data_IF_522532806239
#
_entry.id   IF_522532806239
#
_cell.length_a   1.000
_cell.length_b   1.000
_cell.length_c   1.000
_cell.angle_alpha   90.00
_cell.angle_beta   90.00
_cell.angle_gamma   90.00
#
_symmetry.space_group_name_H-M   'P 1'
#
loop_
_entity.id
_entity.type
_entity.pdbx_description
1 polymer ?
#
# COMPACT_ATOMS: atom_id res chain seq x y z
N UNK A 1 22.63 -73.65 11.22
CA UNK A 1 22.16 -74.50 10.32
C UNK A 1 22.23 -73.79 9.14
N UNK A 2 22.64 -74.49 7.98
CA UNK A 2 23.24 -73.62 6.69
C UNK A 2 21.88 -73.20 5.74
N UNK A 3 22.00 -72.01 4.93
CA UNK A 3 20.94 -71.09 4.23
C UNK A 3 20.90 -71.81 2.91
N UNK A 4 20.22 -73.04 3.18
CA UNK A 4 19.87 -73.76 1.95
C UNK A 4 18.70 -73.14 1.54
N UNK A 5 18.92 -72.81 0.14
CA UNK A 5 17.72 -72.14 -0.37
C UNK A 5 16.68 -73.41 -0.58
N UNK A 6 15.13 -72.70 -0.01
CA UNK A 6 13.64 -73.42 -0.62
C UNK A 6 13.96 -74.48 -1.68
N UNK A 7 14.87 -74.33 -2.64
CA UNK A 7 14.99 -74.92 -4.07
C UNK A 7 16.03 -75.78 -3.58
N UNK A 8 16.87 -75.64 -3.01
CA UNK A 8 18.03 -76.91 -2.57
C UNK A 8 17.25 -77.71 -1.24
N UNK A 9 16.50 -77.38 -0.66
CA UNK A 9 15.41 -78.10 0.82
C UNK A 9 14.54 -78.92 -0.33
N UNK A 10 13.99 -78.23 -1.40
CA UNK A 10 12.97 -78.94 -2.23
C UNK A 10 13.52 -80.21 -3.10
N UNK A 11 14.98 -79.93 -3.57
CA UNK A 11 15.23 -80.48 -4.11
C UNK A 11 16.08 -81.72 -3.49
N UNK A 12 16.78 -81.28 -2.18
CA UNK A 12 16.88 -82.50 -1.34
C UNK A 12 15.89 -83.59 -0.89
N UNK A 13 14.79 -82.80 -0.46
CA UNK A 13 13.39 -83.41 0.23
C UNK A 13 13.13 -84.78 -1.07
N UNK A 14 12.62 -84.18 -2.57
CA UNK A 14 12.26 -84.63 -3.48
C UNK A 14 13.32 -86.04 -4.03
N UNK A 15 14.58 -85.48 -4.09
CA UNK A 15 15.53 -86.17 -4.15
C UNK A 15 15.68 -87.49 -3.23
N UNK A 16 15.56 -87.44 -1.80
CA UNK A 16 15.94 -88.15 -0.59
C UNK A 16 14.30 -89.19 -0.65
N UNK A 17 13.33 -88.56 -1.18
CA UNK A 17 11.95 -89.57 -1.46
C UNK A 17 12.22 -90.52 -2.30
N UNK A 18 12.58 -89.59 -4.14
CA UNK A 18 12.76 -90.51 -5.23
C UNK A 18 13.95 -91.22 -4.87
N UNK A 19 14.91 -91.33 -4.34
CA UNK A 19 16.10 -92.27 -3.76
C UNK A 19 15.62 -93.74 -3.21
N UNK A 20 15.05 -93.01 -2.03
CA UNK A 20 13.90 -94.24 -1.00
C UNK A 20 13.44 -94.83 -2.24
N UNK A 21 12.61 -94.39 -2.96
CA UNK A 21 11.53 -95.32 -3.95
C UNK A 21 13.04 -96.05 -4.54
N UNK A 22 13.31 -95.62 -5.36
CA UNK A 22 14.68 -96.20 -6.69
C UNK A 22 15.46 -97.62 -5.83
N UNK A 23 15.81 -96.86 -4.33
CA UNK A 23 16.14 -98.33 -3.80
C UNK A 23 15.46 -99.31 -3.51
N UNK A 24 13.71 -98.93 -3.50
CA UNK A 24 13.08 -99.93 -3.09
C UNK A 24 12.23 -101.08 -4.14
N UNK A 25 12.46 -100.13 -5.35
CA UNK A 25 12.02 -100.50 -6.85
C UNK A 25 13.64 -101.80 -7.19
N UNK A 26 14.93 -101.31 -6.45
CA UNK A 26 15.97 -101.96 -7.16
C UNK A 26 15.54 -103.19 -6.02
N UNK A 27 16.01 -103.07 -5.30
CA UNK A 27 15.58 -104.10 -3.74
C UNK A 27 14.40 -105.24 -4.53
N UNK A 28 13.07 -104.22 -4.89
CA UNK A 28 12.36 -105.39 -4.86
C UNK A 28 12.52 -106.46 -5.82
N UNK A 29 13.08 -105.99 -7.06
CA UNK A 29 13.63 -106.40 -8.45
C UNK A 29 14.61 -107.78 -8.40
N UNK A 30 15.45 -107.43 -7.47
CA UNK A 30 16.58 -107.96 -6.80
C UNK A 30 15.85 -109.21 -6.14
N UNK A 31 15.32 -108.82 -5.34
CA UNK A 31 14.40 -110.13 -4.58
C UNK A 31 13.43 -111.07 -5.44
N UNK A 32 12.48 -110.28 -6.11
CA UNK A 32 11.59 -110.89 -7.02
C UNK A 32 12.68 -112.16 -7.64
N UNK A 33 13.66 -111.67 -8.48
CA UNK A 33 14.72 -113.13 -9.25
C UNK A 33 15.39 -114.06 -8.25
N UNK A 34 15.78 -113.58 -7.12
CA UNK A 34 15.89 -114.11 -6.51
C UNK A 34 14.96 -115.31 -5.74
N UNK A 35 13.64 -115.16 -5.42
CA UNK A 35 12.41 -115.53 -4.94
C UNK A 35 12.40 -116.54 -6.50
N UNK A 36 12.50 -115.95 -7.95
CA UNK A 36 12.53 -116.93 -8.71
C UNK A 36 12.95 -118.25 -8.82
N UNK A 37 14.58 -117.39 -8.84
CA UNK A 37 15.85 -118.65 -9.10
C UNK A 37 15.48 -119.76 -7.58
N UNK A 38 14.80 -119.19 -6.58
CA UNK A 38 14.72 -120.49 -5.85
C UNK A 38 13.70 -121.45 -5.91
N UNK A 39 12.38 -121.06 -6.61
CA UNK A 39 11.10 -121.34 -7.26
C UNK A 39 11.54 -122.27 -8.10
N UNK A 40 12.73 -122.25 -9.25
CA UNK A 40 12.76 -123.10 -9.97
C UNK A 40 13.63 -124.13 -9.27
N UNK A 41 14.58 -123.68 -8.30
CA UNK A 41 15.75 -124.75 -7.72
C UNK A 41 14.55 -125.84 -6.70
N UNK A 42 14.08 -125.24 -6.35
CA UNK A 42 12.42 -126.24 -5.76
C UNK A 42 11.65 -126.84 -6.84
N UNK A 43 11.38 -126.80 -8.01
CA UNK A 43 10.60 -127.22 -8.69
C UNK A 43 11.51 -128.88 -9.29
N UNK A 44 12.96 -128.45 -9.12
CA UNK A 44 13.90 -129.25 -9.86
C UNK A 44 14.70 -130.58 -8.90
N UNK A 45 14.29 -130.38 -7.63
CA UNK A 45 14.76 -130.68 -6.64
C UNK A 45 13.54 -131.55 -5.48
N UNK A 46 12.71 -132.98 -5.89
CA UNK A 46 12.33 -133.81 -5.45
C UNK A 46 12.57 -134.15 -3.85
N UNK A 47 12.73 -133.29 -3.06
CA UNK A 47 13.13 -133.30 -1.77
C UNK A 47 13.05 -132.22 -0.69
N UNK A 48 12.05 -132.03 -0.07
CA UNK A 48 12.26 -131.94 1.56
C UNK A 48 11.41 -130.15 1.71
N UNK A 49 11.02 -130.60 2.87
CA UNK A 49 10.24 -129.22 3.69
C UNK A 49 11.27 -127.81 3.62
N UNK A 50 12.73 -128.05 3.41
CA UNK A 50 13.54 -127.50 3.57
C UNK A 50 13.35 -126.23 2.47
N UNK A 51 13.16 -126.34 1.16
CA UNK A 51 13.12 -125.85 0.25
C UNK A 51 11.77 -124.31 0.21
N UNK A 52 10.56 -125.25 0.80
CA UNK A 52 9.72 -124.43 0.82
C UNK A 52 9.45 -123.37 2.36
N UNK A 53 10.46 -123.99 3.34
CA UNK A 53 10.78 -122.93 4.40
C UNK A 53 11.50 -122.21 3.95
N UNK A 54 12.93 -122.35 3.35
CA UNK A 54 13.48 -121.06 2.55
C UNK A 54 12.92 -120.07 2.05
N UNK A 55 12.11 -120.11 0.87
CA UNK A 55 11.05 -119.58 0.25
C UNK A 55 10.08 -118.57 1.22
N UNK A 56 9.90 -119.55 2.46
CA UNK A 56 8.86 -118.44 3.27
C UNK A 56 9.57 -117.61 3.91
N UNK A 57 11.00 -117.92 4.32
CA UNK A 57 11.89 -116.86 5.25
C UNK A 57 12.57 -116.02 3.86
N UNK A 58 12.65 -116.39 2.79
CA UNK A 58 12.61 -115.13 1.76
C UNK A 58 11.51 -114.17 1.25
N UNK A 59 10.27 -114.76 1.30
CA UNK A 59 8.95 -113.97 1.32
C UNK A 59 8.93 -113.02 2.34
N UNK A 60 9.18 -113.58 3.58
CA UNK A 60 8.59 -112.48 4.74
C UNK A 60 9.94 -111.73 4.75
N UNK A 61 11.07 -112.21 4.76
CA UNK A 61 12.39 -110.91 4.92
C UNK A 61 12.22 -110.28 4.12
N UNK A 62 11.73 -110.49 2.29
CA UNK A 62 11.20 -109.49 1.28
C UNK A 62 10.19 -108.23 1.60
N UNK A 63 9.22 -108.90 2.40
CA UNK A 63 7.70 -108.38 2.78
C UNK A 63 8.22 -107.15 4.15
N UNK A 64 9.19 -107.68 4.64
CA UNK A 64 9.81 -106.89 5.92
C UNK A 64 10.29 -105.50 5.51
N UNK A 65 11.26 -106.18 4.05
CA UNK A 65 12.17 -105.05 4.15
C UNK A 65 11.42 -103.85 2.86
N UNK A 66 10.64 -104.25 2.38
CA UNK A 66 9.45 -103.82 1.39
C UNK A 66 8.35 -102.98 1.93
N UNK A 67 8.14 -102.86 3.57
CA UNK A 67 7.52 -102.21 4.49
C UNK A 67 7.93 -101.71 4.95
N UNK A 68 9.33 -101.78 5.73
CA UNK A 68 9.89 -100.79 5.93
C UNK A 68 10.33 -99.66 5.47
N UNK A 69 10.94 -99.69 4.04
CA UNK A 69 11.17 -98.73 2.68
C UNK A 69 9.82 -98.30 2.31
N UNK A 70 8.52 -99.14 2.26
CA UNK A 70 7.41 -98.27 2.14
C UNK A 70 7.19 -97.06 3.40
N UNK A 71 7.17 -97.51 4.77
CA UNK A 71 6.73 -96.37 5.80
C UNK A 71 8.45 -95.75 5.91
N UNK A 72 9.27 -95.88 5.24
CA UNK A 72 10.43 -94.63 5.64
C UNK A 72 10.39 -93.77 4.33
N UNK A 73 9.60 -93.98 3.30
CA UNK A 73 9.36 -93.61 2.26
C UNK A 73 8.21 -92.55 2.72
N UNK A 74 6.87 -93.15 2.94
CA UNK A 74 5.80 -91.95 3.81
C UNK A 74 6.24 -91.06 4.87
N UNK A 75 7.38 -92.09 5.95
CA UNK A 75 7.45 -90.71 6.72
C UNK A 75 8.43 -89.90 6.23
N UNK A 76 9.30 -89.69 5.02
CA UNK A 76 10.24 -88.84 4.54
C UNK A 76 9.20 -87.77 3.94
N UNK A 77 7.55 -88.54 3.14
CA UNK A 77 7.03 -87.76 2.35
C UNK A 77 6.64 -86.70 3.27
N UNK A 78 5.94 -87.33 4.76
CA UNK A 78 5.06 -86.11 5.37
C UNK A 78 5.72 -85.44 5.85
N UNK A 79 7.25 -85.66 6.36
CA UNK A 79 8.85 -84.65 6.78
C UNK A 79 8.37 -82.96 5.72
N UNK A 80 8.77 -83.90 4.54
CA UNK A 80 9.06 -83.09 3.36
C UNK A 80 7.79 -82.24 3.27
N UNK A 81 5.99 -82.48 3.06
CA UNK A 81 5.08 -81.51 3.10
C UNK A 81 4.82 -81.08 4.15
N UNK A 82 5.42 -81.32 5.27
CA UNK A 82 5.52 -80.34 6.54
C UNK A 82 6.63 -79.52 6.11
N UNK A 83 8.15 -79.46 5.77
CA UNK A 83 8.82 -79.00 5.90
C UNK A 83 8.53 -78.00 5.20
N UNK A 84 7.75 -78.25 3.34
CA UNK A 84 7.12 -77.31 2.55
C UNK A 84 6.34 -76.32 3.12
N UNK A 85 5.15 -76.85 3.64
CA UNK A 85 4.15 -76.41 4.69
C UNK A 85 5.04 -75.31 5.27
N UNK A 86 5.45 -75.41 5.79
CA UNK A 86 6.25 -74.49 6.89
C UNK A 86 6.85 -73.61 6.45
N UNK A 87 7.67 -73.79 5.27
CA UNK A 87 8.47 -73.27 4.49
C UNK A 87 8.02 -71.95 3.82
N UNK A 88 6.59 -72.34 3.08
CA UNK A 88 5.93 -71.57 3.03
C UNK A 88 4.65 -70.79 2.83
N UNK A 89 4.44 -71.20 4.13
CA UNK A 89 3.25 -70.61 4.75
C UNK A 89 3.59 -69.25 5.77
N UNK A 90 4.58 -69.60 6.49
CA UNK A 90 5.51 -68.80 7.56
C UNK A 90 5.13 -67.02 6.81
N UNK A 91 6.51 -67.31 6.15
CA UNK A 91 6.71 -66.08 5.42
C UNK A 91 5.10 -65.34 4.34
N UNK A 92 4.40 -66.15 3.99
CA UNK A 92 3.30 -66.18 3.36
C UNK A 92 2.46 -64.99 4.52
N UNK A 93 2.30 -65.67 5.11
CA UNK A 93 1.69 -65.13 6.61
C UNK A 93 2.30 -63.75 7.40
N UNK A 94 3.76 -63.79 7.04
CA UNK A 94 4.36 -62.60 7.52
C UNK A 94 4.11 -61.40 6.26
N UNK A 95 3.79 -61.67 4.92
CA UNK A 95 3.50 -60.99 4.43
C UNK A 95 1.77 -60.23 4.08
N UNK A 96 1.06 -61.14 4.32
CA UNK A 96 -0.26 -61.28 4.77
C UNK A 96 -0.49 -60.20 5.53
N UNK A 97 0.44 -60.14 6.51
CA UNK A 97 -0.04 -59.51 8.18
C UNK A 97 0.67 -57.85 7.64
N UNK A 98 1.81 -57.83 7.32
CA UNK A 98 2.09 -56.52 6.48
C UNK A 98 1.43 -55.66 5.85
N UNK A 99 0.61 -56.64 4.85
CA UNK A 99 -0.31 -55.75 3.66
C UNK A 99 -1.75 -55.43 4.64
N UNK A 100 -1.62 -56.70 5.13
CA UNK A 100 -3.07 -56.34 5.94
C UNK A 100 -3.30 -54.85 6.66
N UNK A 101 -1.78 -55.00 7.63
CA UNK A 101 -1.59 -54.05 8.06
C UNK A 101 -1.28 -52.24 7.98
N UNK A 102 -0.72 -52.07 6.47
CA UNK A 102 -0.46 -51.11 5.43
C UNK A 102 -2.14 -50.64 5.01
N UNK A 103 -2.78 -52.18 4.64
CA UNK A 103 -3.79 -51.83 4.04
C UNK A 103 -4.57 -51.03 5.11
N UNK A 104 -4.49 -51.46 6.35
CA UNK A 104 -5.64 -50.86 7.61
C UNK A 104 -5.35 -49.34 7.91
N UNK A 105 -3.97 -48.90 7.30
CA UNK A 105 -3.84 -47.26 7.44
C UNK A 105 -2.91 -47.56 8.45
N UNK A 106 -2.51 -48.60 9.01
CA UNK A 106 -1.32 -48.65 10.38
C UNK A 106 0.07 -48.71 9.84
N UNK A 107 0.88 -47.53 9.82
CA UNK A 107 1.80 -47.10 9.28
C UNK A 107 2.86 -46.86 10.68
N UNK A 108 2.53 -47.55 11.26
CA UNK A 108 3.56 -47.35 13.03
C UNK A 108 4.65 -48.17 13.15
N UNK A 109 3.88 -49.30 12.38
CA UNK A 109 5.07 -50.75 12.43
C UNK A 109 6.06 -50.57 11.84
N UNK A 110 7.53 -51.29 11.93
CA UNK A 110 8.63 -51.11 11.83
C UNK A 110 8.48 -52.59 11.08
N UNK A 111 8.83 -53.00 9.69
CA UNK A 111 8.94 -54.22 9.39
C UNK A 111 10.29 -54.95 8.70
N UNK A 112 11.15 -55.21 9.66
CA UNK A 112 12.28 -55.57 9.42
C UNK A 112 12.54 -57.27 9.47
N UNK A 113 13.01 -57.73 8.03
CA UNK A 113 13.10 -59.40 7.61
C UNK A 113 14.59 -59.92 7.90
N UNK A 114 15.03 -60.80 8.22
CA UNK A 114 15.82 -61.18 8.52
C UNK A 114 16.42 -62.67 7.44
N UNK A 115 15.12 -62.53 6.63
CA UNK A 115 15.03 -63.89 5.94
C UNK A 115 15.24 -63.51 4.51
N UNK A 116 16.85 -64.33 3.65
CA UNK A 116 17.23 -64.29 2.53
C UNK A 116 16.09 -65.08 1.46
N UNK A 117 16.62 -64.75 0.26
CA UNK A 117 16.21 -65.59 -0.99
C UNK A 117 14.84 -64.55 -0.91
N UNK A 118 14.11 -65.51 -1.88
CA UNK A 118 12.70 -64.60 -2.81
C UNK A 118 12.02 -64.11 -1.82
N UNK A 119 11.30 -64.92 -0.87
CA UNK A 119 10.93 -64.60 0.17
C UNK A 119 11.09 -63.19 1.22
N UNK A 120 12.18 -63.29 1.68
CA UNK A 120 12.98 -61.76 1.85
C UNK A 120 13.29 -60.92 1.45
N UNK A 121 13.51 -60.95 -0.23
CA UNK A 121 13.46 -59.95 -0.77
C UNK A 121 11.69 -59.26 -1.16
N UNK A 122 10.74 -60.54 -0.93
CA UNK A 122 9.12 -60.29 -0.60
C UNK A 122 8.82 -59.54 0.34
N UNK A 123 9.22 -59.84 1.30
CA UNK A 123 8.98 -59.06 2.59
C UNK A 123 10.15 -57.66 2.80
N UNK A 124 11.28 -57.59 2.38
CA UNK A 124 11.83 -56.26 2.29
C UNK A 124 11.30 -55.71 1.38
N UNK A 125 10.60 -56.03 0.36
CA UNK A 125 9.94 -54.93 -0.63
C UNK A 125 8.86 -54.06 -0.04
N UNK A 126 7.71 -55.16 0.96
CA UNK A 126 6.83 -54.61 1.71
C UNK A 126 7.10 -53.98 2.72
N UNK A 127 8.54 -53.99 3.33
CA UNK A 127 8.86 -53.16 4.36
C UNK A 127 9.04 -51.42 3.69
N UNK A 128 10.08 -51.74 2.13
CA UNK A 128 10.35 -50.58 1.73
C UNK A 128 8.70 -49.82 1.12
N UNK A 129 8.00 -50.38 0.81
CA UNK A 129 6.84 -50.25 0.36
C UNK A 129 6.10 -48.85 2.17
N UNK A 130 5.95 -49.66 2.82
CA UNK A 130 5.60 -48.92 3.60
C UNK A 130 6.26 -47.61 4.52
N UNK A 131 7.76 -48.36 4.39
CA UNK A 131 8.49 -46.64 4.72
C UNK A 131 8.40 -45.54 3.60
N UNK A 132 8.17 -46.31 2.57
CA UNK A 132 7.71 -44.49 1.58
C UNK A 132 6.51 -44.15 1.57
N UNK A 133 5.22 -44.90 1.99
CA UNK A 133 4.20 -44.68 2.77
C UNK A 133 4.16 -43.39 3.94
N UNK A 134 4.89 -44.13 4.91
CA UNK A 134 5.32 -43.47 6.01
C UNK A 134 6.14 -41.96 5.64
N UNK A 135 6.74 -41.77 4.86
CA UNK A 135 7.40 -40.50 4.47
C UNK A 135 6.28 -39.87 3.81
N UNK A 136 5.92 -40.47 2.75
CA UNK A 136 4.66 -39.87 1.91
C UNK A 136 3.78 -39.18 2.73
N UNK A 137 2.86 -39.79 3.88
CA UNK A 137 1.88 -39.04 4.90
C UNK A 137 2.45 -38.58 5.89
N UNK A 138 3.65 -38.33 6.14
CA UNK A 138 4.39 -37.13 6.88
C UNK A 138 4.66 -36.49 6.52
N UNK A 139 5.70 -36.32 5.41
CA UNK A 139 5.32 -34.98 4.45
C UNK A 139 4.11 -34.36 4.48
N UNK A 140 3.03 -35.04 3.42
CA UNK A 140 1.89 -34.19 3.82
C UNK A 140 1.33 -33.97 5.22
N UNK A 141 1.51 -34.64 5.89
CA UNK A 141 0.78 -33.57 7.07
C UNK A 141 1.57 -32.44 7.64
N UNK A 142 2.87 -32.17 7.47
CA UNK A 142 3.93 -31.68 7.80
C UNK A 142 3.26 -30.31 6.90
N UNK A 143 3.23 -30.68 5.47
CA UNK A 143 2.84 -29.90 4.29
C UNK A 143 1.16 -28.89 4.62
N UNK A 144 0.40 -29.52 5.06
CA UNK A 144 -1.03 -29.21 5.60
C UNK A 144 -1.20 -28.78 6.50
N UNK A 145 -0.18 -28.98 7.90
CA UNK A 145 0.04 -27.69 8.84
C UNK A 145 0.54 -26.35 8.42
N UNK A 146 1.55 -26.70 7.84
CA UNK A 146 1.99 -25.56 7.34
C UNK A 146 1.06 -24.41 6.35
N UNK A 147 0.66 -25.33 5.58
CA UNK A 147 -0.98 -24.23 4.68
C UNK A 147 -2.08 -23.77 5.26
N UNK A 148 -2.29 -24.43 6.25
CA UNK A 148 -3.26 -24.24 7.61
C UNK A 148 -2.93 -23.03 8.23
N UNK A 149 -1.39 -23.14 8.80
CA UNK A 149 -0.73 -21.75 9.56
C UNK A 149 -0.68 -20.64 8.98
N UNK A 150 -0.55 -21.21 7.23
CA UNK A 150 0.08 -19.78 6.33
C UNK A 150 -1.39 -19.00 6.08
N UNK A 151 -2.54 -19.70 5.70
CA UNK A 151 -3.82 -19.77 5.36
C UNK A 151 -4.31 -18.64 6.68
N UNK A 152 -3.79 -19.43 8.26
CA UNK A 152 -4.59 -18.13 8.77
C UNK A 152 -3.66 -16.35 9.35
N UNK A 153 -2.62 -17.02 8.99
CA UNK A 153 -1.63 -15.34 9.14
C UNK A 153 -2.09 -15.02 7.55
N UNK A 154 -2.57 -15.23 6.34
CA UNK A 154 -3.09 -14.38 5.24
C UNK A 154 -4.69 -13.87 6.17
N UNK A 155 -5.22 -14.36 6.26
CA UNK A 155 -6.72 -14.23 7.06
C UNK A 155 -6.45 -13.15 8.21
N UNK A 156 -5.36 -13.28 8.96
CA UNK A 156 -5.59 -12.31 9.92
C UNK A 156 -4.52 -10.60 9.32
N UNK A 157 -3.21 -10.98 8.13
CA UNK A 157 -3.38 -9.67 7.32
C UNK A 157 -4.32 -9.10 6.06
N UNK A 158 -5.50 -9.64 6.01
CA UNK A 158 -6.26 -9.39 5.06
C UNK A 158 -7.07 -8.96 6.23
N UNK A 159 -7.38 -8.77 7.11
CA UNK A 159 -8.08 -8.35 8.26
C UNK A 159 -7.39 -7.09 8.65
N UNK A 160 -6.21 -6.85 8.86
CA UNK A 160 -5.41 -5.35 8.69
C UNK A 160 -5.30 -4.78 7.45
N UNK A 161 -5.69 -5.47 6.82
CA UNK A 161 -5.80 -4.57 5.25
C UNK A 161 -7.32 -3.94 5.46
N UNK A 162 -8.01 -4.34 5.63
CA UNK A 162 -9.61 -3.88 5.28
C UNK A 162 -9.64 -2.84 6.08
N UNK A 163 -9.40 -2.84 7.09
CA UNK A 163 -9.25 -1.96 8.57
C UNK A 163 -8.54 -0.50 8.01
N UNK A 164 -7.09 -1.06 7.25
CA UNK A 164 -6.25 0.38 6.43
C UNK A 164 -7.26 0.76 5.34
N UNK A 165 -8.14 0.16 4.67
CA UNK A 165 -8.70 0.13 3.88
C UNK A 165 -9.87 0.90 3.58
N UNK A 166 -10.81 0.94 5.05
CA UNK A 166 -11.53 1.43 5.27
C UNK A 166 -11.32 3.25 5.72
N UNK A 167 -10.26 3.36 6.86
CA UNK A 167 -9.76 4.28 7.16
C UNK A 167 -9.08 5.20 6.40
N UNK A 168 -8.68 4.26 5.02
CA UNK A 168 -8.51 5.10 3.90
C UNK A 168 -9.79 5.93 3.24
N UNK A 169 -10.80 5.12 3.11
CA UNK A 169 -11.75 5.79 2.50
C UNK A 169 -12.32 7.13 3.16
N UNK A 170 -12.53 6.49 4.78
CA UNK A 170 -12.80 7.72 5.14
C UNK A 170 -11.68 9.18 5.16
N UNK A 171 -10.70 8.88 5.09
CA UNK A 171 -9.53 9.78 4.90
C UNK A 171 -9.90 10.67 3.60
N UNK A 172 -10.21 9.69 2.16
CA UNK A 172 -10.39 10.27 1.38
C UNK A 172 -11.71 11.28 0.98
N UNK A 173 -12.42 10.77 1.66
CA UNK A 173 -14.08 11.41 1.37
C UNK A 173 -13.91 12.42 2.28
N UNK A 174 -12.99 13.01 3.69
CA UNK A 174 -12.66 14.39 4.11
C UNK A 174 -11.55 15.06 3.26
N UNK A 175 -10.75 14.36 2.49
CA UNK A 175 -9.98 15.15 1.70
C UNK A 175 -11.03 15.63 0.51
N UNK A 176 -12.04 14.90 -0.11
CA UNK A 176 -12.49 15.32 -0.98
C UNK A 176 -13.21 16.46 -0.52
N UNK A 177 -14.37 16.36 0.50
CA UNK A 177 -14.65 17.67 0.99
C UNK A 177 -13.95 19.18 1.39
N UNK A 178 -12.95 18.65 2.03
CA UNK A 178 -11.97 19.70 1.95
C UNK A 178 -11.28 20.45 0.69
N UNK A 179 -11.24 19.55 -0.53
CA UNK A 179 -10.92 19.92 -1.51
C UNK A 179 -12.14 20.46 -2.06
N UNK A 180 -13.50 20.37 -1.61
CA UNK A 180 -14.83 21.67 -2.60
C UNK A 180 -14.80 22.18 -1.88
N UNK A 181 -14.40 22.33 -0.72
CA UNK A 181 -14.33 23.24 0.31
C UNK A 181 -13.44 24.66 -0.53
N UNK A 182 -12.12 24.44 -0.54
CA UNK A 182 -11.16 25.09 -1.08
C UNK A 182 -11.54 25.65 -2.54
N UNK A 183 -12.12 24.48 -3.25
CA UNK A 183 -12.35 25.00 -4.37
C UNK A 183 -13.24 26.48 -4.09
N UNK A 184 -14.63 26.10 -3.83
CA UNK A 184 -15.36 27.31 -3.30
C UNK A 184 -14.99 28.59 -2.96
N UNK A 185 -13.52 28.03 -1.78
CA UNK A 185 -12.71 29.69 -1.56
C UNK A 185 -12.21 30.14 -2.50
N UNK A 186 -11.40 29.11 -3.49
CA UNK A 186 -10.61 29.90 -4.57
C UNK A 186 -11.57 30.60 -5.37
N UNK A 187 -12.78 30.41 -5.94
CA UNK A 187 -13.34 30.60 -6.81
C UNK A 187 -14.02 32.21 -6.10
N UNK A 188 -14.39 32.21 -4.78
CA UNK A 188 -15.13 33.13 -4.09
C UNK A 188 -13.67 34.62 -4.01
N UNK A 189 -12.18 34.12 -3.54
CA UNK A 189 -11.19 35.15 -3.86
C UNK A 189 -11.07 35.25 -5.23
N UNK A 190 -11.13 34.85 -6.47
CA UNK A 190 -11.16 35.04 -8.07
C UNK A 190 -12.30 36.19 -8.20
N UNK A 191 -13.13 36.13 -7.75
CA UNK A 191 -14.53 37.25 -7.60
C UNK A 191 -13.80 38.26 -7.04
N UNK A 192 -13.72 38.09 -5.49
CA UNK A 192 -13.45 39.28 -4.85
C UNK A 192 -12.38 39.61 -5.64
N UNK A 193 -11.13 39.50 -6.48
CA UNK A 193 -10.35 39.89 -6.77
C UNK A 193 -10.85 41.09 -7.84
N UNK A 194 -11.67 40.34 -9.00
CA UNK A 194 -12.03 41.01 -9.91
C UNK A 194 -13.30 42.25 -9.23
N UNK A 195 -13.95 41.96 -8.63
CA UNK A 195 -14.75 43.18 -7.81
C UNK A 195 -13.57 44.47 -7.44
N UNK A 196 -12.92 44.14 -6.58
CA UNK A 196 -12.17 45.08 -5.76
C UNK A 196 -11.24 45.85 -7.28
N UNK A 197 -10.97 45.00 -8.09
CA UNK A 197 -10.09 45.60 -9.08
C UNK A 197 -11.03 46.33 -9.71
N UNK A 198 -12.17 46.46 -10.21
CA UNK A 198 -13.29 47.59 -10.73
C UNK A 198 -13.75 48.79 -9.67
N UNK A 199 -13.72 48.58 -8.69
CA UNK A 199 -13.64 49.39 -6.96
C UNK A 199 -12.33 50.24 -7.36
N UNK A 200 -11.23 49.73 -7.07
CA UNK A 200 -9.93 50.47 -7.55
C UNK A 200 -10.33 51.48 -8.85
N UNK A 201 -10.17 50.99 -9.83
CA UNK A 201 -10.46 51.78 -10.93
C UNK A 201 -11.56 52.79 -11.07
N UNK A 202 -13.03 52.62 -10.28
CA UNK A 202 -13.40 53.76 -10.10
C UNK A 202 -13.12 54.70 -9.08
N UNK A 203 -12.13 54.51 -7.98
CA UNK A 203 -11.35 55.04 -7.24
C UNK A 203 -10.67 56.13 -8.05
N UNK A 204 -9.44 55.31 -9.01
CA UNK A 204 -8.77 55.65 -9.63
C UNK A 204 -9.40 57.09 -10.48
N UNK A 205 -10.48 56.56 -11.20
CA UNK A 205 -11.48 57.79 -11.63
C UNK A 205 -11.52 58.64 -11.60
N UNK A 206 -12.21 58.66 -9.90
CA UNK A 206 -12.25 60.08 -9.17
C UNK A 206 -11.05 60.75 -8.82
N UNK A 207 -10.49 60.09 -8.44
CA UNK A 207 -8.87 60.80 -7.93
C UNK A 207 -8.59 61.94 -9.50
N UNK A 208 -8.54 61.23 -10.52
CA UNK A 208 -7.88 61.79 -11.50
C UNK A 208 -8.62 63.42 -12.03
N UNK A 209 -9.92 63.03 -11.67
CA UNK A 209 -11.03 64.24 -11.59
C UNK A 209 -11.33 65.18 -10.77
N UNK A 210 -10.57 64.30 -9.56
CA UNK A 210 -10.10 65.19 -8.08
C UNK A 210 -9.05 66.37 -8.72
N UNK A 211 -7.90 65.80 -9.17
CA UNK A 211 -6.22 66.21 -10.17
C UNK A 211 -7.66 67.36 -11.00
N UNK A 212 -7.53 67.11 -12.11
CA UNK A 212 -8.41 68.06 -13.12
C UNK A 212 -9.19 69.55 -12.05
N UNK A 213 -10.01 68.85 -11.30
CA UNK A 213 -10.18 70.40 -10.37
C UNK A 213 -9.10 71.12 -9.70
N UNK A 214 -7.90 70.34 -8.83
CA UNK A 214 -7.16 70.67 -8.73
C UNK A 214 -6.20 71.99 -9.37
N UNK A 215 -6.39 71.68 -10.50
CA UNK A 215 -5.55 72.22 -11.69
C UNK A 215 -6.31 73.55 -11.82
N UNK A 216 -8.21 73.03 -12.71
CA UNK A 216 -8.63 74.73 -12.45
C UNK A 216 -8.60 75.29 -11.35
N UNK A 217 -8.41 75.06 -10.37
CA UNK A 217 -8.34 76.30 -9.07
C UNK A 217 -7.13 76.87 -9.12
N UNK A 218 -6.16 76.15 -9.31
CA UNK A 218 -5.09 76.81 -9.58
C UNK A 218 -4.73 78.18 -10.58
N UNK A 219 -5.24 77.61 -11.73
CA UNK A 219 -5.47 78.47 -13.12
C UNK A 219 -6.04 79.95 -12.98
N UNK A 220 -7.40 79.32 -12.14
CA UNK A 220 -8.27 80.68 -11.28
C UNK A 220 -7.38 81.21 -10.37
N UNK A 221 -6.63 80.85 -9.45
CA UNK A 221 -5.97 81.47 -8.48
C UNK A 221 -5.28 82.46 -9.22
N UNK A 222 -4.15 82.01 -10.63
CA UNK A 222 -3.51 82.78 -11.58
C UNK A 222 -4.18 84.11 -11.77
N UNK A 223 -5.19 83.77 -11.87
CA UNK A 223 -6.00 84.55 -13.00
C UNK A 223 -6.49 85.83 -11.93
N UNK A 224 -6.26 85.44 -10.55
CA UNK A 224 -6.76 86.20 -9.40
C UNK A 224 -5.71 86.87 -9.10
N UNK A 225 -4.67 86.83 -9.09
CA UNK A 225 -2.99 87.06 -8.79
C UNK A 225 -2.97 88.34 -9.99
N UNK A 226 -2.85 87.61 -10.94
CA UNK A 226 -2.63 88.56 -12.34
C UNK A 226 -3.76 89.45 -12.02
N UNK A 227 -4.85 89.54 -11.90
CA UNK A 227 -5.68 90.55 -11.80
C UNK A 227 -5.71 91.52 -10.61
N UNK A 228 -5.26 91.04 -9.64
CA UNK A 228 -4.76 92.08 -8.50
C UNK A 228 -3.70 92.67 -8.29
N UNK A 229 -2.53 91.96 -9.34
CA UNK A 229 -1.45 92.98 -10.04
C UNK A 229 -2.09 94.02 -10.40
N UNK A 230 -2.80 94.04 -11.68
CA UNK A 230 -3.16 94.88 -12.24
C UNK A 230 -4.04 96.23 -11.20
N UNK A 231 -4.90 95.82 -10.30
CA UNK A 231 -5.79 96.51 -9.90
C UNK A 231 -4.47 97.68 -8.60
N UNK A 232 -3.62 96.93 -8.33
CA UNK A 232 -2.59 97.99 -7.68
C UNK A 232 -1.57 98.65 -8.21
N UNK A 233 -1.72 98.14 -9.83
CA UNK A 233 -0.70 99.15 -10.62
C UNK A 233 -1.90 100.44 -10.81
N UNK A 234 -3.17 100.26 -10.95
CA UNK A 234 -4.06 101.47 -11.21
C UNK A 234 -4.00 101.74 -9.94
N UNK A 235 -3.98 101.48 -8.71
CA UNK A 235 -4.30 102.44 -8.08
C UNK A 235 -2.77 102.87 -6.88
N UNK A 236 -1.85 102.70 -7.45
CA UNK A 236 -0.47 103.18 -7.66
C UNK A 236 0.07 104.92 -8.91
N UNK A 237 -1.22 104.33 -9.74
CA UNK A 237 -1.95 105.96 -10.93
C UNK A 237 -2.32 106.89 -9.99
N UNK A 238 -2.89 106.37 -9.18
CA UNK A 238 -4.32 107.39 -8.50
C UNK A 238 -3.78 107.64 -7.29
N UNK A 239 -2.80 106.84 -6.56
CA UNK A 239 -2.23 107.83 -5.84
C UNK A 239 -1.20 108.94 -6.21
N UNK A 240 -0.73 108.70 -7.69
CA UNK A 240 0.03 109.50 -8.76
C UNK A 240 -0.75 110.77 -8.65
N UNK A 241 -1.77 110.45 -9.23
CA UNK A 241 -2.67 111.66 -9.69
C UNK A 241 -3.18 112.31 -8.13
N UNK A 242 -3.60 111.92 -7.29
CA UNK A 242 -3.70 112.35 -5.54
C UNK A 242 -2.68 113.59 -5.44
N UNK A 243 -1.41 112.79 -5.45
CA UNK A 243 -0.21 113.73 -4.95
C UNK A 243 0.22 115.14 -6.35
N UNK A 244 -0.43 114.26 -7.56
CA UNK A 244 0.13 116.02 -8.49
C UNK A 244 -1.20 116.63 -8.27
N UNK A 245 -2.47 116.28 -7.47
CA UNK A 245 -3.47 117.03 -7.28
C UNK A 245 -3.16 118.03 -6.19
N UNK A 246 -2.63 117.27 -5.06
CA UNK A 246 -2.43 118.17 -3.81
C UNK A 246 -1.30 118.94 -4.31
N UNK A 247 -0.53 118.72 -4.82
CA UNK A 247 0.85 119.85 -5.56
C UNK A 247 0.18 121.34 -6.35
N UNK A 248 -0.79 120.63 -7.54
CA UNK A 248 -1.58 121.50 -8.07
C UNK A 248 -2.56 122.63 -7.43
N UNK A 249 -3.07 121.85 -5.92
CA UNK A 249 -3.68 122.93 -5.25
C UNK A 249 -3.35 123.45 -3.77
N UNK A 250 -1.92 122.89 -3.60
CA UNK A 250 -0.97 124.01 -3.12
C UNK A 250 -0.92 125.20 -3.51
N UNK A 251 -0.12 124.76 -5.00
CA UNK A 251 0.66 126.01 -6.01
C UNK A 251 -0.80 127.19 -6.42
N UNK A 252 -2.29 126.54 -6.53
CA UNK A 252 -3.28 127.38 -6.23
C UNK A 252 -3.42 128.66 -5.32
N UNK A 253 -3.02 127.53 -4.27
CA UNK A 253 -3.75 128.38 -2.77
C UNK A 253 -2.56 129.42 -2.56
N UNK A 254 -1.18 129.37 -3.03
CA UNK A 254 -0.62 130.37 -3.03
C UNK A 254 -0.50 131.47 -4.09
N UNK A 255 -1.01 131.33 -4.98
CA UNK A 255 -1.34 132.14 -6.56
C UNK A 255 -2.28 133.13 -5.92
N UNK A 256 -3.71 132.67 -5.10
CA UNK A 256 -4.75 133.18 -4.80
C UNK A 256 -4.63 133.75 -3.28
N UNK A 257 -3.38 133.20 -2.04
CA UNK A 257 -2.87 134.37 -1.35
C UNK A 257 -1.75 135.67 -1.87
N UNK A 258 -1.24 135.19 -2.93
CA UNK A 258 -0.63 136.29 -3.72
C UNK A 258 -1.24 137.84 -4.24
N UNK A 259 -2.79 136.90 -4.76
CA UNK A 259 -3.95 137.68 -5.39
C UNK A 259 -4.56 138.83 -4.11
N UNK A 260 -4.38 138.48 -2.57
CA UNK A 260 -4.81 139.24 -1.96
C UNK A 260 -6.54 139.10 -1.79
N UNK A 261 -7.14 140.45 -1.83
CA UNK A 261 -8.77 140.27 -1.01
C UNK A 261 -9.62 139.53 -2.38
N UNK A 262 -9.55 139.67 -3.69
CA UNK A 262 -9.38 138.96 -4.86
C UNK A 262 -9.35 137.86 -5.01
N UNK A 263 -8.27 137.13 -4.30
CA UNK A 263 -8.04 136.00 -4.38
C UNK A 263 -8.82 134.93 -3.33
N UNK A 264 -9.62 135.15 -2.13
CA UNK A 264 -10.03 135.13 -1.07
C UNK A 264 -10.89 133.75 -1.42
N UNK A 265 -12.10 133.68 -2.74
CA UNK A 265 -12.92 132.32 -2.99
C UNK A 265 -11.84 131.42 -3.48
N UNK A 266 -11.08 131.50 -4.21
CA UNK A 266 -10.16 130.64 -4.56
C UNK A 266 -9.26 129.99 -3.97
N UNK A 267 -8.50 130.62 -2.81
CA UNK A 267 -7.72 130.16 -1.83
C UNK A 267 -9.19 128.73 -1.12
N UNK A 268 -10.17 129.30 -0.63
CA UNK A 268 -11.16 128.29 0.24
C UNK A 268 -11.20 126.84 -0.78
N UNK A 269 -11.58 127.39 -1.94
CA UNK A 269 -11.46 126.11 -3.25
C UNK A 269 -10.40 124.87 -3.03
N UNK A 270 -9.30 126.03 -3.58
CA UNK A 270 -8.05 125.25 -3.08
C UNK A 270 -7.49 124.22 -2.31
N UNK A 271 -8.44 125.15 -0.95
CA UNK A 271 -7.89 124.33 0.41
C UNK A 271 -8.54 123.06 -0.01
N UNK A 272 -10.17 122.61 -0.10
CA UNK A 272 -10.71 122.11 -0.22
C UNK A 272 -10.30 121.05 -1.13
N UNK A 273 -9.81 121.08 -2.36
CA UNK A 273 -9.46 120.52 -3.37
C UNK A 273 -8.05 119.44 -3.15
N UNK A 274 -7.43 120.15 -1.62
CA UNK A 274 -5.84 120.05 -0.99
C UNK A 274 -6.25 118.77 -0.15
N UNK A 275 -7.75 118.72 0.55
CA UNK A 275 -7.61 117.88 1.83
C UNK A 275 -8.81 117.19 0.76
N UNK A 276 -8.74 117.02 -0.47
CA UNK A 276 -9.80 116.16 -0.85
C UNK A 276 -8.38 114.68 -1.11
N UNK A 277 -7.53 115.56 -1.86
CA UNK A 277 -6.68 115.12 -2.79
C UNK A 277 -6.03 114.25 -1.65
N UNK A 278 -5.63 114.89 -0.34
CA UNK A 278 -4.87 114.04 0.80
C UNK A 278 -5.92 112.89 1.36
N UNK A 279 -7.10 113.12 1.17
CA UNK A 279 -8.26 112.00 1.19
C UNK A 279 -7.97 110.55 0.50
N UNK A 280 -7.86 110.91 -1.18
CA UNK A 280 -7.94 110.24 -1.85
C UNK A 280 -6.69 109.33 -1.66
N UNK A 281 -5.66 110.38 -1.70
CA UNK A 281 -4.51 109.59 -1.44
C UNK A 281 -4.14 108.39 -0.41
N UNK A 282 -4.86 108.70 1.17
CA UNK A 282 -5.13 108.18 1.70
C UNK A 282 -5.69 106.86 1.62
N UNK A 283 -7.07 107.17 1.10
CA UNK A 283 -7.61 106.08 0.54
C UNK A 283 -7.35 104.80 -0.41
N UNK A 284 -6.28 105.72 -1.37
CA UNK A 284 -5.19 104.69 -2.15
C UNK A 284 -4.52 103.82 -1.84
N UNK A 285 -3.93 104.56 -0.41
CA UNK A 285 -2.57 103.73 0.32
C UNK A 285 -3.43 102.22 0.62
N UNK A 286 -4.58 102.69 1.45
CA UNK A 286 -5.29 101.55 2.17
C UNK A 286 -6.35 100.52 1.17
N UNK A 287 -6.91 100.98 0.08
CA UNK A 287 -6.66 100.08 -0.93
C UNK A 287 -5.76 99.06 -1.48
N UNK A 288 -4.70 99.95 -1.29
CA UNK A 288 -3.41 99.03 -1.71
C UNK A 288 -2.91 98.17 -1.06
N UNK A 289 -2.75 98.41 0.46
CA UNK A 289 -2.52 97.38 1.61
C UNK A 289 -3.53 96.05 1.64
N UNK A 290 -4.81 96.23 0.91
CA UNK A 290 -5.96 95.37 0.99
C UNK A 290 -5.39 94.26 -0.14
N UNK A 291 -5.09 95.06 -1.49
CA UNK A 291 -4.75 93.87 -2.78
C UNK A 291 -3.28 93.19 -2.36
N UNK A 292 -1.94 93.84 -1.62
CA UNK A 292 -1.31 93.34 -1.47
C UNK A 292 -1.36 92.26 -0.52
N UNK A 293 -2.30 92.05 0.38
CA UNK A 293 -2.45 91.35 1.44
C UNK A 293 -3.56 90.12 0.85
N UNK A 294 -4.66 90.10 -0.19
CA UNK A 294 -5.01 89.55 -1.06
C UNK A 294 -4.16 88.98 -2.24
N UNK A 295 -3.32 89.32 -2.80
CA UNK A 295 -1.96 88.56 -3.29
C UNK A 295 -1.15 87.33 -2.67
N UNK A 296 -1.08 88.18 -1.22
CA UNK A 296 -0.31 87.14 -0.78
C UNK A 296 -0.92 85.82 0.13
N UNK A 297 -2.34 86.16 0.22
CA UNK A 297 -3.29 84.43 0.53
C UNK A 297 -3.48 83.94 -0.78
N UNK A 298 -4.15 84.65 -1.84
CA UNK A 298 -3.68 84.10 -3.62
C UNK A 298 -2.75 82.97 -3.55
N UNK A 299 -1.47 83.57 -3.51
CA UNK A 299 -0.13 82.96 -3.58
C UNK A 299 -0.05 81.63 -2.13
N UNK A 300 -0.66 82.22 -1.06
CA UNK A 300 -0.07 80.65 -0.32
C UNK A 300 -1.66 79.73 -0.89
N UNK A 301 -2.32 80.22 -1.27
CA UNK A 301 -3.71 79.13 -1.44
C UNK A 301 -3.59 78.63 -2.97
N UNK A 302 -2.27 79.27 -3.61
CA UNK A 302 -2.08 78.45 -4.83
C UNK A 302 -1.25 77.74 -4.75
N UNK A 303 -0.47 78.02 -4.05
CA UNK A 303 0.69 76.83 -2.88
C UNK A 303 0.33 75.53 -2.92
N UNK A 304 -0.98 75.96 -1.61
CA UNK A 304 -1.73 74.71 -0.85
C UNK A 304 -2.54 74.00 -2.26
N UNK A 305 -3.42 74.62 -2.44
CA UNK A 305 -3.77 73.88 -3.93
C UNK A 305 -3.08 73.24 -5.06
N UNK A 306 -1.94 73.67 -5.01
CA UNK A 306 -1.03 72.74 -6.17
C UNK A 306 -0.35 71.62 -4.63
N UNK A 307 -0.24 71.26 -4.02
CA UNK A 307 -0.14 70.55 -3.10
C UNK A 307 -0.81 69.59 -3.04
N UNK A 308 -2.10 69.90 -3.12
CA UNK A 308 -3.24 69.00 -2.73
C UNK A 308 -3.38 68.18 -4.62
N UNK A 309 -3.24 68.74 -5.16
CA UNK A 309 -3.22 68.11 -6.94
C UNK A 309 -2.20 67.02 -7.19
N UNK A 310 -0.50 67.61 -6.27
CA UNK A 310 0.72 66.13 -6.57
C UNK A 310 -0.13 65.06 -5.50
N UNK A 311 -0.96 65.29 -4.33
CA UNK A 311 -1.66 64.20 -3.55
C UNK A 311 -2.72 63.26 -4.30
N UNK A 312 -3.21 64.16 -5.41
CA UNK A 312 -4.08 63.10 -6.01
C UNK A 312 -3.30 62.09 -6.91
N UNK A 313 -2.20 62.76 -7.23
CA UNK A 313 -1.37 61.97 -8.69
C UNK A 313 -0.80 60.95 -8.12
N UNK A 314 -0.46 61.02 -6.58
CA UNK A 314 0.24 60.45 -5.64
C UNK A 314 -0.92 58.79 -5.44
N UNK A 315 -2.38 58.98 -4.92
CA UNK A 315 -3.50 58.35 -5.06
C UNK A 315 -3.59 57.40 -6.03
N UNK A 316 -3.58 58.40 -7.07
CA UNK A 316 -3.93 57.69 -9.02
C UNK A 316 -2.22 56.64 -8.76
N UNK A 317 -1.56 56.84 -8.56
CA UNK A 317 -0.59 55.67 -8.52
C UNK A 317 -0.67 54.77 -7.61
N UNK A 318 -0.75 54.94 -6.41
CA UNK A 318 -1.44 54.26 -5.57
C UNK A 318 -1.79 53.15 -5.97
N UNK A 319 -3.33 53.62 -6.41
CA UNK A 319 -4.39 52.55 -6.84
C UNK A 319 -4.62 52.00 -8.26
N UNK A 320 -3.56 52.53 -8.89
CA UNK A 320 -3.22 51.81 -9.89
C UNK A 320 -1.83 50.41 -9.59
N UNK A 321 -1.01 50.67 -8.34
CA UNK A 321 -0.29 49.87 -7.92
C UNK A 321 -1.24 48.33 -7.08
N UNK A 322 -2.23 48.37 -6.04
CA UNK A 322 -3.15 48.03 -5.95
C UNK A 322 -4.20 47.36 -7.48
N UNK A 323 -4.36 48.10 -7.94
CA UNK A 323 -5.00 47.46 -9.56
C UNK A 323 -3.87 46.54 -10.31
N UNK A 324 -2.94 46.32 -9.81
CA UNK A 324 -1.79 45.40 -10.61
C UNK A 324 -1.67 44.57 -10.00
N UNK A 325 -1.85 44.28 -8.36
CA UNK A 325 -2.01 43.24 -7.23
C UNK A 325 -3.27 42.10 -7.35
N UNK A 326 -3.89 42.98 -7.90
CA UNK A 326 -5.31 42.36 -7.79
C UNK A 326 -5.32 41.62 -9.14
N UNK A 327 -4.77 42.16 -10.01
CA UNK A 327 -4.69 41.00 -11.34
C UNK A 327 -4.23 40.07 -11.05
N UNK A 328 -2.59 40.34 -10.47
CA UNK A 328 -1.55 38.97 -9.68
C UNK A 328 -2.68 37.85 -8.76
N UNK A 329 -3.38 38.56 -8.08
CA UNK A 329 -4.23 37.40 -7.16
C UNK A 329 -5.48 37.12 -8.40
N UNK A 330 -6.06 37.06 -9.02
CA UNK A 330 -6.83 36.81 -10.08
C UNK A 330 -6.09 35.31 -10.62
N UNK A 331 -4.38 35.70 -11.32
CA UNK A 331 -4.33 35.08 -11.98
C UNK A 331 -3.52 33.97 -11.25
N UNK A 332 -3.17 34.01 -9.76
CA UNK A 332 -2.61 33.03 -9.28
C UNK A 332 -3.79 32.11 -9.03
N UNK A 333 -5.18 32.72 -8.23
CA UNK A 333 -6.18 32.38 -8.04
C UNK A 333 -6.57 31.01 -9.40
N UNK A 334 -6.65 31.77 -10.49
CA UNK A 334 -6.92 30.59 -11.26
C UNK A 334 -5.97 29.28 -11.87
N UNK A 335 -4.53 29.61 -11.56
CA UNK A 335 -3.86 28.83 -11.33
C UNK A 335 -3.85 27.45 -9.86
N UNK A 336 -4.45 28.28 -8.86
CA UNK A 336 -4.70 27.00 -7.65
C UNK A 336 -6.02 26.70 -8.23
N UNK A 337 -6.89 27.10 -8.46
CA UNK A 337 -8.20 26.45 -9.65
C UNK A 337 -7.47 25.33 -10.08
N UNK A 338 -6.82 25.22 -11.04
CA UNK A 338 -6.21 24.30 -11.87
C UNK A 338 -5.34 23.07 -11.08
N UNK A 339 -4.92 23.61 -10.07
CA UNK A 339 -4.14 22.51 -9.17
C UNK A 339 -5.11 21.94 -8.48
N UNK A 340 -5.67 22.62 -7.79
CA UNK A 340 -7.03 21.73 -6.88
C UNK A 340 -7.92 20.62 -7.97
N UNK A 341 -7.73 21.01 -9.53
CA UNK A 341 -8.72 20.10 -10.79
C UNK A 341 -7.89 19.01 -10.48
N UNK A 342 -6.45 19.07 -10.68
CA UNK A 342 -5.66 18.14 -10.83
C UNK A 342 -5.57 16.97 -9.74
N UNK A 343 -5.39 18.12 -8.27
CA UNK A 343 -5.64 17.31 -6.79
C UNK A 343 -6.97 16.44 -6.76
N UNK A 344 -8.07 16.55 -6.95
CA UNK A 344 -9.63 16.03 -6.97
C UNK A 344 -9.22 15.36 -8.38
N UNK A 345 -8.75 15.06 -9.45
CA UNK A 345 -8.41 14.14 -9.98
C UNK A 345 -7.50 12.88 -9.60
N UNK A 346 -6.86 12.83 -9.07
CA UNK A 346 -5.73 12.10 -8.24
C UNK A 346 -6.39 11.39 -7.09
N UNK A 347 -7.50 11.99 -6.23
CA UNK A 347 -8.06 11.69 -5.30
C UNK A 347 -9.42 10.87 -5.84
N UNK A 348 -9.79 11.09 -7.05
CA UNK A 348 -10.83 10.00 -7.70
C UNK A 348 -10.39 9.01 -8.29
N UNK A 349 -9.37 8.59 -8.58
CA UNK A 349 -8.05 7.94 -9.09
C UNK A 349 -8.27 6.93 -7.74
N UNK A 350 -7.28 7.31 -6.81
CA UNK A 350 -7.22 6.88 -5.12
C UNK A 350 -8.44 6.22 -4.15
N UNK A 351 -9.26 6.73 -4.77
CA UNK A 351 -10.64 6.02 -4.32
C UNK A 351 -10.82 4.87 -5.27
N UNK A 352 -10.98 5.23 -6.45
CA UNK A 352 -10.65 3.27 -7.45
C UNK A 352 -10.32 2.84 -7.12
N UNK A 353 -8.84 2.61 -6.75
CA UNK A 353 -7.55 1.46 -5.83
C UNK A 353 -8.41 1.44 -4.84
N UNK A 354 -8.90 1.92 -4.05
CA UNK A 354 -9.39 1.57 -2.68
C UNK A 354 -10.86 0.70 -2.38
N UNK A 355 -11.46 0.81 -3.50
CA UNK A 355 -12.61 0.24 -3.56
C UNK A 355 -12.09 -1.24 -4.24
N UNK A 356 -11.12 -0.81 -5.27
CA UNK A 356 -10.16 -2.32 -6.31
C UNK A 356 -9.55 -3.24 -4.83
N UNK A 357 -8.93 -2.50 -3.87
CA UNK A 357 -8.51 -3.34 -2.78
C UNK A 357 -9.27 -3.73 -1.82
N UNK A 358 -10.58 -2.79 -1.56
CA UNK A 358 -11.42 -3.97 -0.20
C UNK A 358 -12.40 -4.83 -1.41
N UNK A 359 -12.48 -4.76 -2.68
CA UNK A 359 -12.66 -5.79 -3.29
C UNK A 359 -11.69 -7.07 -3.54
N UNK A 360 -10.65 -6.55 -3.77
CA UNK A 360 -9.59 -7.68 -3.86
C UNK A 360 -9.37 -8.54 -1.68
N UNK A 361 -9.64 -7.95 -1.05
CA UNK A 361 -9.34 -8.15 0.50
C UNK A 361 -10.45 -9.56 0.88
N UNK A 362 -11.80 -8.61 0.28
CA UNK A 362 -12.71 -9.94 0.08
C UNK A 362 -12.75 -11.32 -0.36
N UNK A 363 -12.21 -11.03 -1.84
CA UNK A 363 -11.76 -12.28 -2.37
C UNK A 363 -10.21 -12.96 -1.89
N UNK A 364 -9.56 -12.08 -1.40
CA UNK A 364 -8.09 -12.89 -0.70
C UNK A 364 -8.71 -13.42 0.85
N UNK A 365 -10.11 -12.87 1.57
CA UNK A 365 -10.03 -13.15 2.45
C UNK A 365 -10.88 -14.85 2.34
N UNK A 366 -11.81 -14.60 1.00
CA UNK A 366 -12.80 -15.95 0.58
C UNK A 366 -11.65 -17.32 0.11
N UNK A 367 -10.21 -16.94 -0.55
CA UNK A 367 -9.35 -17.60 -1.24
C UNK A 367 -8.48 -18.31 0.17
N UNK A 368 -8.40 -17.54 1.58
CA UNK A 368 -7.66 -18.24 2.59
C UNK A 368 -8.62 -19.26 3.27
N UNK A 369 -9.57 -18.64 3.42
CA UNK A 369 -10.83 -19.93 3.96
C UNK A 369 -10.95 -21.09 3.52
N UNK A 370 -11.14 -20.63 1.60
CA UNK A 370 -10.72 -22.14 0.95
C UNK A 370 -9.59 -22.57 1.19
N UNK A 371 -8.22 -22.45 0.91
CA UNK A 371 -7.52 -23.38 1.23
C UNK A 371 -7.26 -23.73 2.78
N UNK A 372 -7.68 -23.36 3.65
CA UNK A 372 -7.66 -23.53 4.92
C UNK A 372 -8.65 -24.56 5.37
N UNK A 373 -9.93 -24.61 4.44
CA UNK A 373 -10.84 -25.77 4.21
C UNK A 373 -9.99 -27.02 3.62
N UNK A 374 -9.66 -27.01 2.23
CA UNK A 374 -8.96 -27.67 1.66
C UNK A 374 -8.23 -28.62 2.62
N UNK A 375 -6.76 -27.94 3.58
CA UNK A 375 -5.88 -28.05 4.34
C UNK A 375 -6.72 -29.30 5.16
N UNK A 376 -7.36 -28.64 6.23
CA UNK A 376 -8.25 -29.31 7.34
C UNK A 376 -8.75 -30.83 6.81
N UNK A 377 -9.57 -30.93 5.09
CA UNK A 377 -9.74 -32.13 4.31
C UNK A 377 -8.87 -32.79 4.28
N UNK A 378 -7.74 -32.47 3.54
CA UNK A 378 -6.26 -33.40 3.34
C UNK A 378 -6.17 -33.99 5.17
N UNK A 379 -6.21 -33.06 5.84
CA UNK A 379 -5.73 -33.48 6.92
C UNK A 379 -6.48 -34.95 7.70
N UNK A 380 -7.89 -34.72 7.58
CA UNK A 380 -8.63 -35.39 7.75
C UNK A 380 -8.33 -37.26 7.11
N UNK A 381 -8.28 -36.87 5.74
CA UNK A 381 -7.97 -38.05 4.91
C UNK A 381 -6.64 -38.64 5.37
N UNK A 382 -5.69 -38.00 6.15
CA UNK A 382 -4.25 -38.20 6.13
C UNK A 382 -4.13 -39.34 7.79
N UNK A 383 -5.42 -38.25 8.30
CA UNK A 383 -5.70 -38.71 10.47
C UNK A 383 -6.05 -40.41 10.25
N UNK A 384 -6.54 -40.88 8.74
CA UNK A 384 -6.70 -41.89 8.93
C UNK A 384 -5.96 -43.46 9.20
N UNK A 385 -4.48 -42.70 8.59
CA UNK A 385 -3.46 -43.34 8.72
C UNK A 385 -2.83 -43.37 9.94
N UNK A 386 -2.31 -43.97 10.73
CA UNK A 386 -1.47 -44.35 12.10
C UNK A 386 -0.36 -44.16 11.75
N UNK A 387 0.49 -42.98 12.24
CA UNK A 387 2.05 -43.00 12.47
C UNK A 387 2.91 -43.52 13.19
N UNK A 388 3.80 -43.64 13.98
CA UNK A 388 4.64 -43.97 14.93
C UNK A 388 4.34 -42.60 15.69
N UNK A 389 4.40 -42.51 16.75
CA UNK A 389 3.84 -41.72 18.22
C UNK A 389 4.99 -41.01 18.27
N UNK A 390 5.87 -40.13 16.93
CA UNK A 390 7.26 -39.49 17.74
C UNK A 390 6.77 -38.66 18.71
N UNK A 391 8.07 -38.57 19.37
CA UNK A 391 8.35 -37.92 20.56
C UNK A 391 7.29 -36.52 21.02
N UNK A 392 6.49 -36.72 21.82
CA UNK A 392 5.73 -35.21 21.92
C UNK A 392 6.61 -33.84 22.14
N UNK A 393 6.43 -33.17 20.94
CA UNK A 393 7.55 -32.15 21.21
C UNK A 393 7.17 -31.12 22.46
N UNK A 394 8.84 -31.17 23.04
CA UNK A 394 8.39 -30.67 24.24
C UNK A 394 8.47 -29.00 24.24
N UNK A 395 8.07 -28.65 25.78
CA UNK A 395 6.53 -27.48 25.44
C UNK A 395 8.35 -26.17 25.27
N UNK A 396 7.81 -25.54 24.37
CA UNK A 396 9.20 -24.30 23.72
C UNK A 396 9.50 -23.36 25.14
N UNK A 397 10.48 -23.73 26.14
CA UNK A 397 11.34 -23.01 27.02
C UNK A 397 10.66 -21.78 26.78
N UNK A 398 9.68 -21.11 27.28
CA UNK A 398 9.13 -19.56 27.51
C UNK A 398 10.86 -18.74 27.60
N UNK A 399 11.15 -18.06 26.63
CA UNK A 399 12.21 -17.02 26.85
C UNK A 399 11.95 -15.82 28.11
N UNK A 400 12.36 -15.38 28.86
CA UNK A 400 12.01 -14.29 30.02
C UNK A 400 12.23 -13.04 28.91
N UNK A 401 10.56 -12.82 28.70
CA UNK A 401 10.58 -11.35 28.21
C UNK A 401 11.53 -10.05 28.68
N UNK A 402 12.34 -9.68 28.07
CA UNK A 402 13.02 -8.23 28.52
C UNK A 402 12.06 -7.37 28.87
N UNK A 403 11.55 -7.12 29.49
CA UNK A 403 11.05 -6.25 29.46
C UNK A 403 11.88 -4.56 29.44
N UNK A 404 11.43 -4.08 28.18
CA UNK A 404 12.10 -2.52 27.75
C UNK A 404 11.53 -1.71 28.96
N UNK A 405 11.79 -1.41 29.53
CA UNK A 405 12.21 -0.05 30.51
C UNK A 405 11.89 1.09 29.89
N UNK A 406 10.92 1.81 29.85
CA UNK A 406 10.35 3.27 29.06
C UNK A 406 10.86 3.85 30.06
N UNK A 407 11.63 4.40 29.57
CA UNK A 407 12.19 6.08 29.97
C UNK A 407 10.94 6.92 29.03
N UNK A 408 10.61 7.69 29.96
CA UNK A 408 9.98 8.93 29.44
C UNK A 408 9.71 10.14 30.76
#
# INVERSE_FOLDING_TARGET
MGNWTIRARLGACFGAVLLVLAIALGMGVTQLRAIGEAAHAADTAARGAASLTQLDQQITTTTEWMAGLGIAALLLAVASVHALSKGIQQPLAEAELIAETVAAGDLSQEFETERTGPFGALLGGLGRMEDMLTDLITRIKTSTDSITEASHRIAAGNTDLSQRTEQQAATLQETASSMSELTAMVQQNTERAREANRFAQSASGIAERGGEVMTAVVDTMQAIDTSSKKVADIVDVIQGIAFQTNILALNAAVEAARAGEQGRGFAVVAGEVRTLAQRSAAAAREIKDLIDDSVQQVGSGSTLVGKAGQTMQEIVGAVRHVTTLLGEIGTASEHQSSGIAQVAEAVTQMDTVTQQNAALVEQAAAASNALADEARELQSVVARFRLEAGPAPMPASREPSLQLAAAR
#
